data_IF_688844063951
#
_entry.id   IF_688844063951
#
_cell.length_a   1.000
_cell.length_b   1.000
_cell.length_c   1.000
_cell.angle_alpha   90.00
_cell.angle_beta   90.00
_cell.angle_gamma   90.00
#
_symmetry.space_group_name_H-M   'P 1'
#
loop_
_entity.id
_entity.type
_entity.pdbx_description
1 polymer ?
#
# COMPACT_ATOMS: atom_id res chain seq x y z
N UNK A 1 37.69 -12.94 4.47
CA UNK A 1 36.86 -12.21 3.69
C UNK A 1 35.89 -11.45 4.09
N UNK A 2 35.75 -9.90 4.31
CA UNK A 2 35.39 -9.12 4.98
C UNK A 2 34.44 -8.56 4.05
N UNK A 3 33.06 -8.84 4.67
CA UNK A 3 31.97 -8.48 4.77
C UNK A 3 31.52 -6.72 4.80
N UNK A 4 31.40 -6.09 4.19
CA UNK A 4 31.15 -4.61 3.82
C UNK A 4 29.85 -3.87 4.37
N UNK A 5 30.18 -2.82 5.34
CA UNK A 5 28.98 -2.48 6.46
C UNK A 5 27.23 -1.81 5.09
N UNK A 6 27.68 -1.88 4.16
CA UNK A 6 26.02 -1.58 3.50
C UNK A 6 24.84 -2.74 3.72
N UNK A 7 25.16 -4.03 4.28
CA UNK A 7 24.21 -4.10 4.41
C UNK A 7 23.07 -4.47 5.69
N UNK A 8 23.70 -3.65 6.77
CA UNK A 8 22.90 -3.74 7.99
C UNK A 8 22.00 -2.03 8.03
N UNK A 9 22.01 -0.88 6.76
CA UNK A 9 21.29 0.15 6.46
C UNK A 9 20.20 -0.11 5.75
N UNK A 10 20.04 -1.14 4.86
CA UNK A 10 18.86 -1.15 3.84
C UNK A 10 18.06 -1.83 4.85
N UNK A 11 18.03 -2.89 6.49
CA UNK A 11 16.90 -3.64 6.67
C UNK A 11 16.30 -2.36 7.88
N UNK A 12 16.81 -1.14 8.10
CA UNK A 12 16.00 0.17 8.86
C UNK A 12 14.79 0.69 8.18
N UNK A 13 15.05 0.45 6.69
CA UNK A 13 14.08 1.27 6.17
C UNK A 13 12.48 0.18 5.92
N UNK A 14 12.21 -0.17 6.35
CA UNK A 14 10.55 -0.79 6.29
C UNK A 14 10.45 -0.74 7.31
N UNK A 15 10.85 -0.09 8.64
CA UNK A 15 10.46 -0.18 10.62
C UNK A 15 9.98 1.04 10.47
N UNK A 16 9.72 2.11 9.92
CA UNK A 16 9.60 3.39 10.47
C UNK A 16 7.91 3.37 10.17
N UNK A 17 7.41 3.01 9.23
CA UNK A 17 5.91 3.58 8.53
C UNK A 17 4.73 2.91 9.63
N UNK A 18 5.64 2.49 11.14
CA UNK A 18 4.63 1.96 11.96
C UNK A 18 5.23 3.11 13.83
N UNK A 19 5.36 4.30 13.75
CA UNK A 19 5.50 4.70 14.66
C UNK A 19 4.06 5.72 15.17
N UNK A 20 3.30 4.73 15.89
CA UNK A 20 2.04 4.80 16.46
C UNK A 20 2.49 5.65 17.61
N UNK A 21 1.85 7.27 17.66
CA UNK A 21 1.88 8.05 18.96
C UNK A 21 0.64 7.10 19.69
N UNK A 22 0.77 6.38 20.92
CA UNK A 22 0.36 6.24 21.74
C UNK A 22 -0.24 7.16 22.54
N UNK A 23 -1.16 7.81 22.05
CA UNK A 23 -1.87 8.60 23.31
C UNK A 23 -2.35 7.86 24.59
N UNK A 24 -1.22 8.14 25.86
CA UNK A 24 -1.98 7.82 27.03
C UNK A 24 -2.83 8.67 27.49
N UNK A 25 -4.09 8.09 28.12
CA UNK A 25 -5.21 8.52 28.46
C UNK A 25 -5.23 8.13 29.80
N UNK A 26 -5.09 9.14 31.04
CA UNK A 26 -5.06 8.74 32.37
C UNK A 26 -6.68 8.18 32.70
N UNK A 27 -6.68 7.20 33.56
CA UNK A 27 -7.23 6.23 34.01
C UNK A 27 -7.66 7.53 35.66
N UNK A 28 -8.95 7.43 35.42
CA UNK A 28 -9.43 7.71 36.68
C UNK A 28 -10.75 6.56 36.88
N UNK A 29 -10.53 6.23 38.40
CA UNK A 29 -11.23 5.14 39.13
C UNK A 29 -12.17 5.31 39.38
N UNK A 30 -13.32 4.26 39.74
CA UNK A 30 -14.75 4.16 40.16
C UNK A 30 -15.38 3.06 40.16
N UNK A 31 -15.68 2.30 41.38
CA UNK A 31 -15.95 1.09 41.20
C UNK A 31 -17.39 0.22 41.42
N UNK A 32 -17.85 -0.74 41.90
CA UNK A 32 -18.74 -1.01 42.23
C UNK A 32 -19.44 -2.20 41.67
N UNK A 33 -19.35 -3.87 41.67
CA UNK A 33 -20.60 -4.32 42.38
C UNK A 33 -21.26 -5.39 41.74
N UNK A 34 -20.90 -6.77 41.33
CA UNK A 34 -21.65 -7.91 42.24
C UNK A 34 -22.47 -8.09 41.29
N UNK A 35 -22.62 -9.64 40.95
CA UNK A 35 -23.59 -10.50 40.59
C UNK A 35 -23.67 -11.66 39.86
N UNK A 36 -23.47 -13.05 40.18
CA UNK A 36 -23.88 -13.89 40.15
C UNK A 36 -25.05 -14.89 39.81
N UNK A 37 -25.18 -15.35 38.72
CA UNK A 37 -26.08 -16.53 38.03
C UNK A 37 -25.68 -17.91 37.47
N UNK A 38 -25.39 -18.87 37.34
CA UNK A 38 -25.45 -20.03 36.25
C UNK A 38 -27.01 -20.13 35.78
N UNK A 39 -26.62 -21.12 34.70
CA UNK A 39 -27.38 -22.01 33.82
C UNK A 39 -26.89 -22.85 33.21
N UNK A 40 -26.57 -23.97 33.25
CA UNK A 40 -26.05 -25.16 32.63
C UNK A 40 -27.46 -25.63 31.27
N UNK A 41 -26.62 -25.21 29.98
CA UNK A 41 -27.57 -26.54 29.07
C UNK A 41 -26.65 -27.23 28.32
N UNK A 42 -27.14 -28.25 27.68
CA UNK A 42 -26.49 -29.74 27.04
C UNK A 42 -26.59 -29.59 25.76
N UNK A 43 -25.75 -30.12 25.70
CA UNK A 43 -25.22 -30.48 24.05
C UNK A 43 -26.12 -30.81 23.01
N UNK A 44 -25.98 -30.26 21.75
CA UNK A 44 -26.42 -30.62 20.38
C UNK A 44 -25.07 -30.35 19.65
N UNK A 45 -25.13 -31.91 18.84
CA UNK A 45 -24.13 -31.73 17.59
C UNK A 45 -24.39 -31.15 16.55
N UNK A 46 -24.16 -30.02 16.52
CA UNK A 46 -24.54 -29.17 15.42
C UNK A 46 -23.35 -29.58 14.14
N UNK A 47 -23.16 -30.13 13.03
CA UNK A 47 -22.91 -30.60 11.95
C UNK A 47 -22.36 -29.24 11.51
N UNK A 48 -21.12 -28.75 11.69
CA UNK A 48 -20.63 -27.30 11.46
C UNK A 48 -21.08 -27.19 9.77
N UNK A 49 -21.73 -26.46 9.18
CA UNK A 49 -22.25 -25.67 7.96
C UNK A 49 -20.45 -25.20 7.49
N UNK A 50 -19.52 -26.11 6.70
CA UNK A 50 -18.57 -25.28 5.76
C UNK A 50 -19.36 -24.09 5.39
N UNK A 51 -18.71 -22.94 5.59
CA UNK A 51 -19.21 -21.81 4.76
C UNK A 51 -19.08 -21.30 3.26
N UNK A 52 -19.79 -21.47 2.64
CA UNK A 52 -19.39 -21.09 1.42
C UNK A 52 -18.34 -20.06 1.16
N UNK A 53 -17.49 -20.24 0.49
CA UNK A 53 -16.37 -19.48 0.56
C UNK A 53 -16.94 -18.13 -0.58
N UNK A 54 -17.07 -17.24 -0.51
CA UNK A 54 -16.93 -15.91 -1.54
C UNK A 54 -15.73 -16.05 -2.54
N UNK A 55 -15.31 -17.05 -3.12
CA UNK A 55 -14.17 -16.60 -3.91
C UNK A 55 -14.17 -15.69 -4.96
N UNK A 56 -15.04 -14.45 -4.84
CA UNK A 56 -14.71 -13.43 -5.78
C UNK A 56 -14.05 -12.44 -4.53
N UNK A 57 -13.78 -13.00 -3.12
CA UNK A 57 -13.35 -11.91 -2.24
C UNK A 57 -12.20 -11.88 -2.29
N UNK A 58 -11.26 -10.87 -2.36
CA UNK A 58 -9.34 -10.39 -2.44
C UNK A 58 -8.92 -11.29 -1.17
N UNK A 59 -8.50 -12.42 -2.12
CA UNK A 59 -7.41 -12.63 -0.33
C UNK A 59 -5.78 -12.47 -1.28
N UNK A 60 -5.59 -11.54 -0.87
CA UNK A 60 -4.11 -10.75 -1.63
C UNK A 60 -2.85 -10.85 -0.77
N UNK A 61 -1.40 -10.95 -1.42
CA UNK A 61 -0.78 -10.53 -0.08
C UNK A 61 0.59 -9.69 -1.55
N UNK A 62 1.35 -8.58 -0.82
CA UNK A 62 2.16 -8.03 -1.22
C UNK A 62 3.38 -9.24 -1.68
N UNK A 63 4.30 -9.00 -2.99
CA UNK A 63 5.49 -8.98 -2.95
C UNK A 63 6.42 -8.05 -3.08
N UNK A 64 7.72 -7.83 -2.74
CA UNK A 64 8.53 -6.69 -2.76
C UNK A 64 9.94 -7.47 -3.28
N UNK A 65 10.63 -6.88 -3.32
CA UNK A 65 11.60 -6.71 -3.91
C UNK A 65 12.94 -6.23 -3.06
N UNK A 66 12.42 -5.95 -1.66
CA UNK A 66 12.85 -5.15 -0.14
C UNK A 66 12.83 -6.38 0.69
N UNK A 67 14.31 -6.82 1.12
CA UNK A 67 14.26 -7.76 1.89
C UNK A 67 13.42 -9.44 1.47
N UNK A 68 13.32 -9.47 -0.14
CA UNK A 68 12.63 -10.83 -0.83
C UNK A 68 13.56 -11.23 -1.69
N UNK A 69 13.53 -12.55 -2.03
CA UNK A 69 14.36 -13.16 -3.56
C UNK A 69 13.20 -13.34 -4.27
N UNK A 70 11.79 -13.48 -3.97
CA UNK A 70 11.08 -13.96 -4.65
C UNK A 70 10.96 -13.66 -6.34
N UNK A 71 11.63 -12.61 -6.73
CA UNK A 71 11.58 -12.55 -7.71
C UNK A 71 13.01 -12.46 -8.52
N UNK A 72 13.89 -12.81 -7.62
CA UNK A 72 15.30 -13.51 -8.18
C UNK A 72 15.52 -14.19 -9.01
N UNK A 73 14.53 -15.57 -9.31
CA UNK A 73 14.61 -15.90 -10.63
C UNK A 73 13.63 -16.78 -10.91
N UNK A 74 12.99 -17.18 -12.37
CA UNK A 74 11.76 -18.31 -12.55
C UNK A 74 11.74 -19.09 -11.08
N UNK A 75 12.21 -19.71 -11.03
CA UNK A 75 12.12 -20.95 -9.92
C UNK A 75 11.30 -20.39 -9.14
N UNK A 76 12.49 -18.99 -8.28
CA UNK A 76 11.73 -18.94 -7.10
C UNK A 76 10.30 -17.98 -7.22
N UNK A 77 10.08 -17.61 -8.56
CA UNK A 77 8.59 -16.63 -8.63
C UNK A 77 7.96 -18.31 -8.54
N UNK A 78 8.13 -19.27 -9.54
CA UNK A 78 7.16 -20.29 -9.48
C UNK A 78 7.19 -20.97 -8.00
N UNK A 79 8.06 -21.30 -7.37
CA UNK A 79 8.01 -21.59 -5.51
C UNK A 79 6.93 -20.38 -4.98
N UNK A 80 6.76 -19.56 -5.08
CA UNK A 80 6.38 -18.13 -4.56
C UNK A 80 4.84 -18.39 -5.25
N UNK A 81 4.90 -18.17 -6.39
CA UNK A 81 3.20 -18.94 -6.96
C UNK A 81 2.65 -20.04 -6.12
N UNK A 82 3.34 -20.96 -6.03
CA UNK A 82 2.84 -22.47 -5.56
C UNK A 82 2.42 -22.03 -4.00
N UNK A 83 3.09 -21.57 -3.55
CA UNK A 83 3.03 -21.09 -1.90
C UNK A 83 2.10 -20.48 -1.75
N UNK A 84 1.67 -18.95 -2.64
CA UNK A 84 0.52 -18.66 -2.86
C UNK A 84 -0.76 -18.99 -2.87
N UNK A 85 -0.76 -20.00 -4.03
CA UNK A 85 -2.04 -20.82 -4.27
C UNK A 85 -2.30 -22.06 -3.38
N UNK A 86 -1.30 -22.64 -2.73
CA UNK A 86 -1.92 -23.47 -1.69
C UNK A 86 -1.93 -22.85 -0.35
N UNK A 87 -1.65 -21.69 -0.27
CA UNK A 87 -2.40 -20.66 1.27
C UNK A 87 -3.56 -19.91 0.82
N UNK A 88 -4.22 -20.48 -0.06
CA UNK A 88 -5.53 -19.63 -0.62
C UNK A 88 -5.27 -18.09 -1.02
N UNK A 89 -4.10 -18.04 -1.31
CA UNK A 89 -4.35 -16.45 -1.70
C UNK A 89 -4.98 -16.55 -3.54
N UNK A 90 -5.46 -15.70 -3.87
CA UNK A 90 -5.66 -15.53 -5.16
C UNK A 90 -5.63 -14.36 -5.94
N UNK A 91 -4.86 -13.26 -5.03
CA UNK A 91 -4.61 -12.31 -5.75
C UNK A 91 -2.88 -11.78 -5.40
N UNK A 92 -1.98 -11.50 -6.21
CA UNK A 92 -0.42 -11.55 -6.07
C UNK A 92 -0.24 -9.88 -6.79
N UNK A 93 -0.15 -9.08 -5.40
CA UNK A 93 0.49 -7.76 -5.63
C UNK A 93 2.22 -7.46 -5.77
N UNK A 94 2.46 -7.72 -7.21
CA UNK A 94 3.96 -7.88 -7.20
C UNK A 94 4.46 -5.92 -7.08
N UNK A 95 5.34 -6.13 -7.01
CA UNK A 95 5.90 -4.75 -7.04
C UNK A 95 6.67 -4.44 -8.07
N UNK A 96 6.65 -3.53 -9.31
CA UNK A 96 6.60 -3.43 -10.80
C UNK A 96 7.95 -1.79 -10.60
N UNK A 97 7.53 -0.90 -9.37
CA UNK A 97 8.81 0.19 -9.56
C UNK A 97 8.49 0.33 -7.74
N UNK A 98 9.87 0.54 -7.24
CA UNK A 98 10.57 0.84 -6.27
C UNK A 98 12.19 1.42 -6.65
N UNK A 99 12.32 2.36 -5.47
CA UNK A 99 13.50 3.55 -5.23
C UNK A 99 14.04 3.40 -6.75
N UNK A 100 13.42 4.12 -7.81
CA UNK A 100 13.55 4.83 -9.08
C UNK A 100 14.37 3.26 -10.04
N UNK A 101 13.61 2.46 -9.42
CA UNK A 101 13.80 0.98 -10.66
C UNK A 101 12.52 0.29 -11.27
N UNK A 102 12.41 0.07 -12.44
CA UNK A 102 11.13 -0.95 -12.55
C UNK A 102 11.75 -2.65 -12.49
N UNK A 103 11.02 -3.69 -12.10
CA UNK A 103 10.79 -4.73 -12.34
C UNK A 103 10.42 -5.35 -13.44
N UNK A 104 10.42 -4.65 -14.30
CA UNK A 104 10.34 -4.96 -15.96
C UNK A 104 11.02 -3.89 -16.99
N UNK A 105 11.60 -4.41 -18.05
CA UNK A 105 12.15 -3.11 -18.81
C UNK A 105 11.40 -1.89 -19.07
N UNK A 106 11.40 -1.05 -18.94
CA UNK A 106 10.72 -0.13 -18.70
C UNK A 106 11.28 1.00 -20.00
N UNK A 107 10.77 1.45 -20.99
CA UNK A 107 11.45 2.50 -21.90
C UNK A 107 11.13 3.94 -20.83
N UNK A 108 10.02 4.59 -19.93
CA UNK A 108 9.87 5.54 -19.20
C UNK A 108 11.18 5.94 -18.85
N UNK A 109 11.35 4.71 -17.82
CA UNK A 109 12.58 4.65 -16.84
C UNK A 109 13.72 4.51 -17.82
N UNK A 110 13.95 3.74 -18.95
CA UNK A 110 15.48 4.79 -19.73
C UNK A 110 15.58 5.74 -20.26
N UNK A 111 14.38 6.28 -20.53
CA UNK A 111 14.58 7.65 -21.06
C UNK A 111 15.10 8.81 -20.15
N UNK A 112 13.98 8.31 -19.34
CA UNK A 112 14.27 9.76 -17.82
C UNK A 112 15.70 9.32 -17.16
N UNK A 113 16.47 8.13 -16.93
CA UNK A 113 17.61 8.34 -15.97
C UNK A 113 18.50 7.10 -16.55
N UNK A 114 18.18 6.65 -18.02
CA UNK A 114 19.32 5.69 -18.67
C UNK A 114 19.29 4.44 -18.01
N UNK A 115 18.63 3.99 -17.49
CA UNK A 115 18.47 2.59 -16.52
C UNK A 115 16.63 2.19 -16.70
N UNK A 116 16.63 1.29 -17.71
CA UNK A 116 15.36 0.51 -17.59
C UNK A 116 14.44 -0.41 -16.76
N UNK A 117 16.09 -1.71 -16.20
CA UNK A 117 14.99 -2.15 -14.82
C UNK A 117 16.18 -2.25 -13.98
N UNK A 118 15.66 -2.66 -12.74
CA UNK A 118 16.97 -2.88 -11.51
C UNK A 118 17.65 -3.57 -12.20
N UNK A 119 19.06 -3.68 -11.74
CA UNK A 119 20.38 -3.97 -12.44
C UNK A 119 20.27 -5.57 -12.25
N UNK A 120 19.82 -6.01 -11.33
CA UNK A 120 19.87 -7.69 -10.74
C UNK A 120 18.84 -8.74 -11.90
N UNK A 121 17.61 -7.50 -12.67
CA UNK A 121 16.77 -8.48 -13.09
C UNK A 121 17.26 -8.19 -14.88
N UNK A 122 18.30 -7.36 -15.18
CA UNK A 122 18.89 -7.38 -16.63
C UNK A 122 18.71 -8.09 -17.17
N UNK A 123 18.25 -8.55 -18.63
CA UNK A 123 18.41 -9.57 -19.40
C UNK A 123 16.77 -10.45 -18.79
N UNK A 124 16.34 -10.32 -18.12
CA UNK A 124 14.90 -10.65 -17.55
C UNK A 124 13.64 -9.61 -17.58
N UNK A 125 12.54 -10.51 -17.55
CA UNK A 125 11.54 -9.45 -17.40
C UNK A 125 10.25 -10.27 -16.19
N UNK A 126 11.08 -10.09 -14.67
CA UNK A 126 10.33 -10.50 -13.40
C UNK A 126 8.78 -10.84 -13.31
N UNK A 127 7.88 -9.45 -14.19
CA UNK A 127 6.80 -9.21 -14.22
C UNK A 127 6.09 -10.00 -14.92
N UNK A 128 6.40 -10.34 -16.12
CA UNK A 128 6.13 -11.04 -17.71
C UNK A 128 6.45 -12.74 -16.64
N UNK A 129 6.92 -12.87 -16.03
CA UNK A 129 7.43 -14.21 -15.70
C UNK A 129 6.29 -14.72 -14.39
N UNK A 130 6.28 -13.41 -13.80
CA UNK A 130 5.07 -13.66 -12.36
C UNK A 130 4.08 -13.85 -13.22
N UNK A 131 3.42 -13.19 -14.15
CA UNK A 131 1.88 -13.18 -14.83
C UNK A 131 1.86 -14.46 -15.49
N UNK A 132 2.88 -15.00 -16.28
CA UNK A 132 2.91 -16.18 -16.67
C UNK A 132 2.54 -17.45 -15.31
N UNK A 133 3.23 -17.61 -14.67
CA UNK A 133 3.20 -18.58 -13.55
C UNK A 133 1.57 -18.23 -12.81
N UNK A 134 1.61 -17.43 -12.39
CA UNK A 134 0.21 -17.18 -11.65
C UNK A 134 -0.79 -16.98 -12.55
N UNK A 135 -1.04 -16.95 -13.64
CA UNK A 135 -2.11 -17.50 -14.65
C UNK A 135 -2.33 -18.72 -14.91
N UNK A 136 -1.26 -19.29 -14.86
CA UNK A 136 -1.23 -20.86 -15.40
C UNK A 136 -1.57 -21.58 -14.00
N UNK A 137 -1.77 -20.98 -12.73
CA UNK A 137 -2.62 -21.62 -11.67
C UNK A 137 -3.71 -20.68 -11.22
N UNK A 138 -4.57 -19.97 -12.12
CA UNK A 138 -5.52 -19.46 -11.60
C UNK A 138 -5.64 -17.90 -10.25
N UNK A 139 -4.10 -17.26 -10.68
CA UNK A 139 -3.93 -16.63 -9.41
C UNK A 139 -4.34 -15.13 -10.21
N UNK A 140 -4.53 -14.22 -9.85
CA UNK A 140 -4.35 -12.74 -10.23
C UNK A 140 -3.39 -12.04 -9.96
N UNK A 141 -2.94 -10.81 -10.89
CA UNK A 141 -1.54 -10.41 -11.03
C UNK A 141 -2.21 -8.88 -10.71
N UNK A 142 -1.34 -8.20 -9.58
CA UNK A 142 -2.06 -6.64 -9.86
C UNK A 142 -0.43 -5.98 -10.02
N UNK A 143 -0.09 -5.26 -10.49
CA UNK A 143 1.64 -4.27 -10.83
C UNK A 143 1.15 -3.54 -9.58
N UNK A 144 2.08 -3.46 -8.66
CA UNK A 144 2.05 -2.62 -7.11
C UNK A 144 3.44 -1.62 -7.16
N UNK A 145 3.19 -0.05 -7.31
CA UNK A 145 3.98 0.79 -7.61
C UNK A 145 4.29 1.32 -6.12
N UNK A 146 4.52 0.49 -5.32
CA UNK A 146 5.47 0.56 -4.06
C UNK A 146 6.07 1.85 -3.56
N UNK A 147 6.66 2.64 -4.69
CA UNK A 147 7.45 3.91 -4.40
C UNK A 147 6.51 5.13 -4.62
N UNK A 148 5.96 4.97 -5.57
CA UNK A 148 4.55 6.18 -5.88
C UNK A 148 5.45 6.98 -6.35
N UNK A 149 5.59 8.45 -5.63
CA UNK A 149 5.93 9.94 -5.33
C UNK A 149 6.93 10.25 -4.85
N UNK A 150 7.59 8.57 -3.76
CA UNK A 150 8.43 9.16 -3.16
C UNK A 150 9.96 8.17 -4.91
N UNK A 151 10.73 9.38 -4.33
CA UNK A 151 12.02 8.93 -5.52
C UNK A 151 12.95 8.21 -4.96
N UNK A 152 13.47 8.57 -3.90
CA UNK A 152 14.79 7.66 -3.23
C UNK A 152 14.47 7.47 -1.91
N UNK A 153 15.50 6.65 -1.16
CA UNK A 153 15.64 6.43 0.05
C UNK A 153 17.16 6.36 0.63
N UNK A 154 17.45 8.06 1.41
CA UNK A 154 18.05 8.47 1.80
C UNK A 154 18.89 8.76 1.13
N UNK A 155 18.96 9.24 -0.03
CA UNK A 155 20.31 9.23 -1.65
C UNK A 155 19.67 10.66 -2.23
N UNK A 156 19.04 11.42 -1.14
CA UNK A 156 19.28 13.12 -1.74
C UNK A 156 18.11 13.39 -3.34
N UNK A 157 17.21 12.28 -3.17
CA UNK A 157 16.14 12.38 -4.27
C UNK A 157 16.56 11.29 -5.34
N UNK A 158 17.91 10.60 -4.90
CA UNK A 158 18.33 10.07 -6.19
C UNK A 158 18.40 10.06 -7.41
N UNK A 159 18.63 9.35 -8.51
CA UNK A 159 18.57 9.84 -9.69
C UNK A 159 17.51 10.59 -10.68
N UNK A 160 16.33 10.33 -10.56
CA UNK A 160 15.16 11.34 -10.97
C UNK A 160 15.14 12.79 -10.30
N UNK A 161 15.54 12.80 -9.09
CA UNK A 161 15.70 14.45 -8.43
C UNK A 161 16.79 14.68 -9.42
N UNK A 162 18.23 14.18 -9.79
CA UNK A 162 19.31 14.39 -10.31
C UNK A 162 18.83 15.08 -11.91
N UNK A 163 18.44 14.28 -12.48
CA UNK A 163 17.61 14.27 -13.91
C UNK A 163 16.73 15.07 -13.77
N UNK A 164 15.62 15.60 -12.74
CA UNK A 164 14.72 16.76 -12.81
C UNK A 164 14.65 17.59 -11.73
N UNK A 165 15.45 18.27 -11.29
CA UNK A 165 15.58 18.83 -9.91
C UNK A 165 14.56 19.68 -9.43
N UNK A 166 13.61 20.21 -10.48
CA UNK A 166 12.39 20.69 -10.21
C UNK A 166 10.97 20.40 -10.29
N UNK A 167 11.54 18.77 -10.28
CA UNK A 167 10.21 17.49 -9.88
C UNK A 167 10.33 17.48 -7.90
N UNK A 168 11.68 17.45 -7.72
CA UNK A 168 11.62 17.36 -6.03
C UNK A 168 10.35 18.38 -4.95
N UNK A 169 10.00 17.78 -4.08
CA UNK A 169 8.75 18.58 -3.52
C UNK A 169 9.84 19.10 -2.84
N UNK A 170 9.71 20.60 -2.14
CA UNK A 170 9.94 21.37 -1.47
C UNK A 170 9.35 21.75 0.22
N UNK A 171 9.93 21.88 1.08
CA UNK A 171 9.47 22.34 2.40
C UNK A 171 9.11 23.79 2.17
N UNK A 172 8.98 24.37 3.56
CA UNK A 172 9.03 26.18 3.32
C UNK A 172 9.87 26.71 3.29
N UNK A 173 11.36 26.13 3.63
CA UNK A 173 12.68 26.59 3.88
C UNK A 173 13.34 26.28 1.94
N UNK A 174 12.30 25.65 1.33
CA UNK A 174 13.19 25.59 0.03
C UNK A 174 13.99 23.83 0.33
N UNK A 175 14.05 23.04 1.32
CA UNK A 175 14.84 22.08 1.09
C UNK A 175 14.08 21.04 0.78
N UNK A 176 14.41 19.77 0.47
CA UNK A 176 14.19 18.58 -0.36
C UNK A 176 13.01 18.23 0.71
N UNK A 177 11.90 17.67 0.44
CA UNK A 177 11.02 16.92 1.40
C UNK A 177 11.98 15.48 1.43
N UNK A 178 11.81 15.10 2.79
CA UNK A 178 12.14 13.94 3.68
C UNK A 178 11.77 13.18 4.58
N UNK A 179 11.41 12.61 4.06
CA UNK A 179 10.14 11.87 5.67
C UNK A 179 10.35 9.89 5.93
N UNK A 180 10.38 9.50 7.23
CA UNK A 180 11.07 8.42 7.15
C UNK A 180 12.13 8.29 6.41
N UNK A 181 12.88 8.81 6.17
CA UNK A 181 13.89 8.61 5.33
C UNK A 181 13.61 8.67 3.82
N UNK A 182 12.27 8.61 2.93
CA UNK A 182 12.09 8.65 1.71
C UNK A 182 11.93 10.19 1.53
N UNK A 183 12.45 10.29 0.26
CA UNK A 183 12.83 11.68 -0.85
C UNK A 183 11.69 11.26 -1.09
N UNK A 184 11.03 12.86 -1.49
CA UNK A 184 10.02 12.94 -2.59
C UNK A 184 9.64 14.03 -3.50
N UNK A 185 9.59 13.47 -4.72
CA UNK A 185 8.34 14.12 -5.93
C UNK A 185 7.68 15.38 -5.60
N UNK A 186 7.50 15.89 -6.28
CA UNK A 186 6.25 17.21 -6.11
C UNK A 186 4.59 15.89 -6.78
N UNK A 187 4.17 15.71 -6.38
CA UNK A 187 2.82 14.61 -6.88
C UNK A 187 1.89 16.22 -7.66
N UNK A 188 2.04 17.04 -7.22
CA UNK A 188 1.05 18.86 -7.93
C UNK A 188 1.62 18.93 -9.10
N UNK A 189 2.98 18.62 -9.55
CA UNK A 189 3.86 19.15 -10.76
C UNK A 189 3.36 18.19 -11.85
N UNK A 190 2.56 19.16 -13.05
CA UNK A 190 2.03 17.97 -14.10
C UNK A 190 3.43 17.53 -14.61
N UNK A 191 4.27 17.66 -14.94
CA UNK A 191 5.30 16.32 -15.38
C UNK A 191 5.66 15.41 -14.31
N UNK A 192 5.77 15.69 -13.41
CA UNK A 192 5.48 14.14 -12.13
C UNK A 192 4.02 13.28 -12.12
N UNK A 193 2.82 14.10 -12.22
CA UNK A 193 1.86 13.34 -12.29
C UNK A 193 1.84 12.74 -13.87
N UNK A 194 2.70 13.10 -15.13
CA UNK A 194 2.46 12.61 -16.43
C UNK A 194 3.64 11.29 -16.44
N UNK A 195 4.65 11.56 -15.35
CA UNK A 195 5.62 10.46 -15.71
C UNK A 195 4.89 9.54 -15.02
N UNK A 196 4.55 9.40 -13.65
CA UNK A 196 3.38 8.26 -12.95
C UNK A 196 2.79 8.15 -13.82
N UNK A 197 1.54 8.96 -14.43
CA UNK A 197 0.93 7.68 -15.46
C UNK A 197 1.34 7.35 -16.96
N UNK A 198 2.41 7.83 -16.88
CA UNK A 198 3.41 7.07 -18.39
C UNK A 198 3.76 5.51 -17.85
N UNK A 199 4.10 5.20 -16.59
CA UNK A 199 4.78 3.96 -15.84
C UNK A 199 3.34 3.11 -15.78
N UNK A 200 2.34 4.01 -15.08
CA UNK A 200 1.11 3.02 -15.47
C UNK A 200 0.32 2.81 -16.75
N UNK A 201 0.26 3.36 -17.86
CA UNK A 201 -0.23 3.45 -18.77
C UNK A 201 0.80 2.06 -19.41
N UNK A 202 2.31 2.12 -19.23
CA UNK A 202 3.54 1.07 -19.69
C UNK A 202 2.95 0.06 -19.77
N UNK A 203 3.11 -0.46 -18.26
CA UNK A 203 2.52 -1.29 -17.56
C UNK A 203 1.10 -2.26 -18.21
N UNK A 204 0.16 -1.12 -18.16
CA UNK A 204 -1.06 -1.90 -18.59
C UNK A 204 -1.54 -2.09 -20.46
N UNK A 205 -0.68 -1.43 -20.99
CA UNK A 205 -0.60 -1.93 -22.23
C UNK A 205 0.14 -3.02 -22.64
N UNK A 206 1.72 -3.13 -21.89
CA UNK A 206 2.06 -4.03 -22.08
C UNK A 206 2.56 -5.58 -21.84
N UNK A 207 1.35 -5.70 -20.81
CA UNK A 207 1.21 -6.90 -19.62
C UNK A 207 -0.43 -7.27 -19.52
N UNK A 208 -0.21 -8.46 -19.50
CA UNK A 208 -1.34 -8.81 -19.18
C UNK A 208 -1.85 -9.03 -17.98
N UNK A 209 -1.33 -7.92 -16.91
CA UNK A 209 -2.00 -7.22 -15.45
C UNK A 209 -3.68 -7.48 -15.05
N UNK A 210 -4.41 -8.29 -14.26
CA UNK A 210 -5.45 -8.36 -13.92
C UNK A 210 -5.96 -6.58 -13.25
N UNK A 211 -5.27 -6.05 -12.45
CA UNK A 211 -4.66 -4.80 -12.03
C UNK A 211 -3.33 -4.35 -12.18
N UNK A 212 -3.43 -2.90 -11.49
CA UNK A 212 -2.61 -1.97 -11.04
C UNK A 212 -3.26 -1.56 -9.39
N UNK A 213 -2.00 -1.22 -8.94
CA UNK A 213 -2.11 -0.28 -7.51
C UNK A 213 -1.02 0.17 -7.11
N UNK A 214 -1.54 1.83 -6.64
CA UNK A 214 -1.10 2.81 -6.41
C UNK A 214 -0.47 2.17 -4.72
N UNK A 215 0.19 2.98 -3.66
CA UNK A 215 0.68 2.44 -2.53
C UNK A 215 0.47 3.67 -1.46
N UNK A 216 0.79 3.81 -0.37
CA UNK A 216 0.76 4.66 1.13
C UNK A 216 1.67 5.98 0.33
N UNK A 217 2.35 5.34 -0.69
CA UNK A 217 3.35 7.15 -0.84
C UNK A 217 2.72 7.38 -2.74
N UNK A 218 1.26 7.10 -3.15
CA UNK A 218 0.99 7.21 -4.79
C UNK A 218 -0.59 7.12 -4.33
N UNK A 219 -1.17 7.86 -4.62
CA UNK A 219 -1.23 9.53 -4.42
C UNK A 219 -0.54 9.84 -3.13
N UNK A 220 0.30 10.52 -2.67
CA UNK A 220 1.16 11.29 -1.53
C UNK A 220 2.06 11.99 -1.31
N UNK A 221 1.94 13.04 -0.70
CA UNK A 221 3.03 13.87 -0.62
C UNK A 221 2.74 14.38 1.35
N UNK A 222 4.34 14.24 1.64
CA UNK A 222 4.03 14.56 3.35
C UNK A 222 3.42 16.02 2.75
N UNK A 223 2.71 16.57 4.22
CA UNK A 223 2.43 17.53 4.77
C UNK A 223 3.01 18.88 4.90
N UNK A 224 4.24 18.73 4.84
CA UNK A 224 5.95 19.72 4.85
C UNK A 224 6.09 19.97 3.79
N UNK A 225 5.45 19.08 2.59
CA UNK A 225 5.73 19.54 1.12
C UNK A 225 4.88 20.60 0.22
N UNK A 226 4.85 21.08 -0.53
CA UNK A 226 4.17 22.08 -1.62
C UNK A 226 4.63 23.65 -1.43
N UNK A 227 5.99 23.88 -1.17
CA UNK A 227 6.50 24.92 -1.26
C UNK A 227 7.33 25.42 -1.87
N UNK A 228 7.32 24.20 -3.12
CA UNK A 228 7.82 24.79 -4.22
C UNK A 228 7.49 25.67 -5.21
N UNK A 229 8.34 26.30 -6.15
CA UNK A 229 7.88 27.70 -6.75
C UNK A 229 6.75 26.89 -8.00
N UNK A 230 7.31 26.14 -8.59
CA UNK A 230 5.31 25.52 -9.44
C UNK A 230 3.87 25.54 -8.25
N UNK A 231 3.96 25.05 -7.47
CA UNK A 231 2.54 24.78 -6.78
C UNK A 231 2.62 26.03 -5.50
N UNK A 232 3.35 27.18 -5.49
CA UNK A 232 3.00 28.05 -4.76
C UNK A 232 2.51 29.19 -5.83
N UNK A 233 2.93 29.03 -6.98
CA UNK A 233 2.42 30.37 -8.20
C UNK A 233 0.85 29.54 -8.46
N UNK A 234 0.42 28.06 -8.68
CA UNK A 234 -0.40 27.57 -9.01
C UNK A 234 -1.64 27.77 -7.44
N UNK A 235 -1.32 27.87 -6.18
CA UNK A 235 -1.97 27.99 -5.21
C UNK A 235 -2.22 29.81 -5.55
N UNK A 236 -1.44 30.66 -5.55
CA UNK A 236 -1.99 32.21 -5.59
C UNK A 236 -3.05 32.00 -7.19
N UNK A 237 -2.75 31.71 -8.13
CA UNK A 237 -3.29 31.75 -9.02
C UNK A 237 -5.03 31.29 -8.53
N UNK A 238 -4.96 30.46 -8.10
CA UNK A 238 -6.11 29.66 -8.01
C UNK A 238 -7.11 30.29 -6.65
N UNK A 239 -6.05 31.21 -5.98
CA UNK A 239 -6.69 31.72 -4.59
C UNK A 239 -6.57 33.63 -4.49
N UNK A 240 -7.01 33.77 -5.62
CA UNK A 240 -6.66 34.90 -5.99
C UNK A 240 -5.62 35.96 -5.22
N UNK A 241 -4.25 35.66 -5.59
CA UNK A 241 -3.12 35.92 -5.12
C UNK A 241 -2.84 35.43 -3.47
N UNK A 242 -3.55 34.79 -2.80
CA UNK A 242 -3.18 34.41 -1.42
C UNK A 242 -1.77 33.61 -1.49
N UNK A 243 -0.68 33.62 -0.60
CA UNK A 243 0.26 32.91 -0.07
C UNK A 243 0.00 31.64 0.61
N UNK A 244 0.80 30.49 0.34
CA UNK A 244 0.32 29.52 0.95
C UNK A 244 0.67 29.48 2.03
N UNK A 245 -0.21 28.81 3.11
CA UNK A 245 -0.15 29.06 4.38
C UNK A 245 1.22 28.85 5.14
N UNK A 246 1.76 29.30 6.44
CA UNK A 246 3.06 29.06 6.76
C UNK A 246 3.08 27.79 7.62
N UNK A 247 1.79 27.29 8.16
CA UNK A 247 1.67 26.17 8.66
C UNK A 247 1.28 25.01 8.25
N UNK A 248 2.08 23.92 8.26
CA UNK A 248 1.91 23.14 6.72
C UNK A 248 1.01 22.13 6.90
N UNK A 249 0.44 22.05 8.33
CA UNK A 249 -0.67 21.20 8.36
C UNK A 249 -2.46 22.09 8.45
N UNK A 250 -2.27 23.06 8.26
CA UNK A 250 -3.36 24.19 8.33
C UNK A 250 -4.31 23.27 7.14
N UNK A 251 -5.79 23.48 7.84
CA UNK A 251 -6.71 22.56 7.60
C UNK A 251 -6.87 23.15 5.59
N UNK A 252 -7.08 23.95 5.59
CA UNK A 252 -7.46 25.05 4.08
C UNK A 252 -6.08 24.69 3.29
N UNK A 253 -5.06 24.64 3.93
CA UNK A 253 -3.41 23.95 3.30
C UNK A 253 -3.42 22.65 2.57
N UNK A 254 -3.75 21.66 3.57
CA UNK A 254 -4.07 20.50 3.54
C UNK A 254 -5.26 20.15 2.71
N UNK A 255 -6.33 20.49 2.70
CA UNK A 255 -7.85 20.40 1.89
C UNK A 255 -7.30 20.44 0.36
N UNK A 256 -6.42 21.71 0.33
CA UNK A 256 -6.09 22.44 -1.15
C UNK A 256 -4.96 21.30 -1.87
N UNK A 257 -4.10 20.97 -1.18
CA UNK A 257 -3.19 19.85 -1.68
C UNK A 257 -4.27 18.47 -2.02
N UNK A 258 -4.43 18.19 -1.40
CA UNK A 258 -5.32 16.92 -1.15
C UNK A 258 -6.38 17.10 -2.73
N UNK A 259 -7.11 17.59 -2.43
CA UNK A 259 -7.65 17.96 -3.55
C UNK A 259 -6.80 17.74 -4.99
N UNK A 260 -5.66 18.32 -5.25
CA UNK A 260 -5.22 18.23 -6.18
C UNK A 260 -5.06 16.67 -6.88
N UNK A 261 -4.26 16.24 -5.46
CA UNK A 261 -4.13 14.57 -5.58
C UNK A 261 -5.59 13.66 -5.46
N UNK A 262 -6.96 14.16 -5.02
CA UNK A 262 -7.70 13.41 -5.92
C UNK A 262 -8.20 14.13 -7.34
N UNK A 263 -7.77 14.76 -8.17
CA UNK A 263 -7.76 15.09 -9.35
C UNK A 263 -6.84 14.03 -10.49
N UNK A 264 -5.59 14.36 -9.55
CA UNK A 264 -5.08 12.71 -10.07
C UNK A 264 -5.64 11.46 -10.15
N UNK A 265 -6.04 11.26 -9.29
CA UNK A 265 -6.41 9.98 -9.29
C UNK A 265 -7.53 9.56 -10.04
N UNK A 266 -8.47 10.58 -10.09
CA UNK A 266 -9.67 10.83 -10.99
C UNK A 266 -8.75 10.95 -12.94
N UNK A 267 -7.81 11.10 -12.99
CA UNK A 267 -6.71 11.50 -14.33
C UNK A 267 -6.50 10.21 -14.44
N UNK A 268 -5.72 9.59 -13.67
CA UNK A 268 -4.88 8.51 -13.52
C UNK A 268 -5.84 7.30 -14.12
N UNK A 269 -6.90 7.35 -13.24
CA UNK A 269 -8.36 6.19 -13.40
C UNK A 269 -8.34 5.84 -14.79
N UNK A 270 -9.09 7.38 -14.99
CA UNK A 270 -9.84 7.81 -17.01
C UNK A 270 -8.85 6.74 -17.75
N UNK A 271 -7.22 7.37 -17.89
CA UNK A 271 -6.25 7.29 -18.62
C UNK A 271 -6.21 5.21 -18.92
N UNK A 272 -5.99 4.98 -17.13
CA UNK A 272 -5.63 3.10 -17.39
C UNK A 272 -6.92 2.75 -18.23
N UNK A 273 -8.09 3.09 -17.49
CA UNK A 273 -9.38 2.12 -18.22
C UNK A 273 -9.99 2.74 -19.99
N UNK A 274 -9.13 3.94 -20.46
CA UNK A 274 -9.28 3.70 -22.03
C UNK A 274 -8.21 2.98 -22.29
N UNK A 275 -7.41 2.71 -21.69
CA UNK A 275 -6.65 1.52 -22.62
C UNK A 275 -7.13 0.47 -22.03
N UNK A 276 -7.06 -0.36 -21.24
CA UNK A 276 -7.65 -1.63 -20.57
C UNK A 276 -9.07 -1.49 -19.59
N UNK A 277 -9.98 -1.49 -20.04
CA UNK A 277 -11.67 -0.72 -19.15
C UNK A 277 -11.72 -2.26 -17.75
N UNK A 278 -11.39 -3.12 -18.23
CA UNK A 278 -11.22 -4.32 -17.25
C UNK A 278 -10.44 -4.32 -16.07
N UNK A 279 -9.29 -3.86 -16.60
CA UNK A 279 -7.91 -3.55 -15.16
C UNK A 279 -8.59 -3.29 -14.13
N UNK A 280 -8.52 -3.46 -12.69
CA UNK A 280 -8.42 -3.32 -11.52
C UNK A 280 -7.73 -2.02 -11.47
N UNK A 281 -8.16 -0.90 -11.26
CA UNK A 281 -7.12 0.04 -10.04
C UNK A 281 -7.47 0.62 -8.74
N UNK A 282 -6.86 0.16 -7.85
CA UNK A 282 -6.61 0.03 -7.08
C UNK A 282 -5.55 0.63 -5.87
N UNK A 283 -5.70 1.23 -4.95
CA UNK A 283 -4.81 1.78 -3.52
C UNK A 283 -4.38 1.31 -2.39
N UNK A 284 -3.60 0.90 -2.08
CA UNK A 284 -3.01 0.71 -0.54
C UNK A 284 -3.03 1.75 0.61
N UNK A 285 -3.53 2.41 1.30
CA UNK A 285 -3.37 3.91 1.54
C UNK A 285 -2.91 3.47 3.34
N UNK A 286 -2.30 4.53 3.76
CA UNK A 286 -2.32 4.79 5.18
C UNK A 286 -3.37 4.78 5.65
N UNK A 287 -4.02 4.40 7.02
CA UNK A 287 -5.21 4.23 7.37
C UNK A 287 -5.59 5.93 7.54
N UNK A 288 -7.14 6.18 7.61
CA UNK A 288 -7.72 7.59 7.43
C UNK A 288 -7.99 7.85 8.76
N UNK A 289 -8.10 9.34 9.50
CA UNK A 289 -7.68 10.30 8.75
C UNK A 289 -6.58 10.67 8.82
N UNK A 290 -5.34 9.61 9.88
CA UNK A 290 -3.33 10.03 9.33
C UNK A 290 -3.17 9.84 8.10
N UNK A 291 -3.40 9.19 7.20
CA UNK A 291 -3.21 9.48 5.74
C UNK A 291 -3.20 10.67 5.12
N UNK A 292 -4.60 11.15 5.66
CA UNK A 292 -4.78 12.48 5.38
C UNK A 292 -3.70 13.94 5.92
N UNK A 293 -3.73 13.59 6.98
CA UNK A 293 -3.11 14.92 7.95
C UNK A 293 -1.31 14.99 7.71
N UNK A 294 -1.17 13.60 7.17
CA UNK A 294 0.49 13.15 7.20
C UNK A 294 0.95 12.48 5.65
N UNK A 295 0.27 12.45 4.80
CA UNK A 295 0.74 12.45 3.70
C UNK A 295 -0.60 12.93 2.18
N UNK A 296 -1.72 13.87 2.95
CA UNK A 296 -2.84 14.19 2.24
C UNK A 296 -3.56 13.16 1.33
N UNK A 297 -3.30 12.08 1.65
CA UNK A 297 -4.25 10.57 1.36
C UNK A 297 -6.03 10.72 1.87
N UNK A 298 -6.66 10.98 1.00
CA UNK A 298 -8.17 11.62 0.96
C UNK A 298 -8.42 10.56 0.82
N UNK A 299 -8.49 8.69 0.70
CA UNK A 299 -8.95 7.92 0.08
C UNK A 299 -10.35 7.58 -0.05
N UNK A 300 -11.32 8.23 1.64
CA UNK A 300 -12.49 8.64 1.48
C UNK A 300 -13.25 9.18 0.28
N UNK A 301 -12.77 10.15 -0.51
CA UNK A 301 -13.29 11.07 -1.38
C UNK A 301 -13.08 9.61 -2.84
N UNK A 302 -11.49 9.28 -2.73
CA UNK A 302 -11.77 8.33 -3.63
C UNK A 302 -12.32 6.97 -3.65
N UNK A 303 -12.75 6.90 -3.22
CA UNK A 303 -14.00 5.48 -2.85
C UNK A 303 -15.45 6.00 -2.60
N UNK A 304 -15.84 7.45 -2.57
CA UNK A 304 -17.31 7.82 -2.57
C UNK A 304 -17.28 8.38 -4.05
N UNK A 305 -16.25 8.98 -5.32
CA UNK A 305 -16.28 8.87 -5.90
C UNK A 305 -16.16 8.18 -7.14
N UNK A 306 -16.14 6.60 -6.68
CA UNK A 306 -15.56 5.90 -7.59
C UNK A 306 -14.14 5.81 -8.56
N UNK A 307 -13.15 6.40 -7.88
CA UNK A 307 -11.82 6.85 -8.17
C UNK A 307 -11.58 5.55 -8.54
N UNK A 308 -11.44 4.34 -7.90
CA UNK A 308 -10.61 3.18 -7.12
C UNK A 308 -11.73 2.29 -7.58
N UNK A 309 -11.22 1.13 -7.45
CA UNK A 309 -11.52 -0.60 -7.89
C UNK A 309 -11.57 -0.79 -6.30
N UNK A 310 -11.32 -0.85 -5.87
CA UNK A 310 -11.11 -1.11 -4.11
C UNK A 310 -10.32 -0.56 -3.44
N UNK A 311 -10.23 -0.35 -1.83
CA UNK A 311 -9.16 0.03 -1.34
C UNK A 311 -8.67 -0.55 0.04
N UNK A 312 -7.72 -0.84 -0.36
CA UNK A 312 -6.91 -1.71 0.87
C UNK A 312 -5.93 -0.71 2.31
N UNK A 313 -6.34 -0.49 2.85
CA UNK A 313 -5.37 0.40 3.76
C UNK A 313 -4.42 -0.33 4.50
N UNK A 314 -3.52 0.20 4.61
CA UNK A 314 -2.55 -0.61 5.86
C UNK A 314 -3.04 -1.02 7.30
N UNK A 315 -3.65 -1.35 7.38
CA UNK A 315 -3.96 -1.34 8.79
C UNK A 315 -3.09 -2.20 9.63
N UNK A 316 -1.81 -2.08 9.89
CA UNK A 316 -0.83 -2.82 10.27
C UNK A 316 -0.52 -2.35 12.07
N UNK A 317 -0.61 -3.78 12.68
CA UNK A 317 -1.02 -3.32 13.93
C UNK A 317 -0.28 -4.91 14.77
N UNK A 318 0.22 -4.28 15.76
CA UNK A 318 0.72 -5.71 17.12
C UNK A 318 0.16 -6.09 17.99
N UNK A 319 -1.06 -5.38 17.98
CA UNK A 319 -1.81 -5.44 19.12
C UNK A 319 -3.57 -6.02 18.40
N UNK A 320 -4.29 -6.57 19.11
CA UNK A 320 -5.65 -6.98 18.62
C UNK A 320 -6.43 -5.74 18.86
N UNK A 321 -6.49 -5.10 20.20
CA UNK A 321 -7.50 -3.92 20.65
C UNK A 321 -7.12 -3.14 19.51
N UNK A 322 -5.88 -2.39 19.55
CA UNK A 322 -5.33 -1.12 18.34
C UNK A 322 -5.75 -1.94 17.14
N UNK A 323 -5.54 -3.14 16.29
CA UNK A 323 -5.97 -3.72 14.82
C UNK A 323 -7.88 -3.22 14.81
N UNK A 324 -8.21 -3.97 15.97
CA UNK A 324 -10.13 -4.05 16.19
C UNK A 324 -10.54 -2.58 15.88
N UNK A 325 -9.60 -1.62 16.58
CA UNK A 325 -10.27 -0.15 16.56
C UNK A 325 -9.75 0.60 15.07
N UNK A 326 -8.41 0.00 15.01
CA UNK A 326 -8.37 0.47 13.49
C UNK A 326 -8.89 0.30 12.11
N UNK A 327 -9.27 -1.03 11.91
CA UNK A 327 -10.24 -1.57 11.27
C UNK A 327 -11.53 -0.78 11.56
N UNK A 328 -12.20 -0.69 13.02
CA UNK A 328 -13.33 -0.20 13.58
C UNK A 328 -13.34 1.28 12.66
N UNK A 329 -12.30 1.90 12.54
CA UNK A 329 -12.41 3.77 12.16
C UNK A 329 -12.24 3.21 10.68
N UNK A 330 -11.67 2.53 10.14
CA UNK A 330 -11.91 2.73 8.41
C UNK A 330 -13.15 2.32 7.78
N UNK A 331 -14.23 1.34 8.59
CA UNK A 331 -15.19 1.04 8.50
C UNK A 331 -15.93 2.64 8.57
N UNK A 332 -16.07 3.22 9.44
CA UNK A 332 -16.58 4.30 9.53
C UNK A 332 -16.54 5.66 8.15
N UNK A 333 -15.09 5.77 7.76
CA UNK A 333 -15.12 6.23 6.29
C UNK A 333 -15.31 5.69 5.27
N UNK A 334 -15.61 4.65 5.25
CA UNK A 334 -15.91 3.38 4.10
C UNK A 334 -17.63 3.49 3.77
N UNK A 335 -17.88 4.74 3.37
CA UNK A 335 -19.70 4.87 2.18
C UNK A 335 -20.28 4.37 1.53
N UNK A 336 -19.34 4.14 0.73
CA UNK A 336 -19.52 3.63 -0.35
C UNK A 336 -19.09 2.42 -0.99
N UNK A 337 -20.32 1.02 -0.01
CA UNK A 337 -20.13 0.03 -0.21
C UNK A 337 -19.91 -0.66 -1.39
N UNK A 338 -19.79 -0.31 -2.74
CA UNK A 338 -19.80 -0.54 -4.73
C UNK A 338 -18.80 -1.16 -4.32
N UNK A 339 -17.18 0.26 -3.72
CA UNK A 339 -16.30 -0.42 -3.65
C UNK A 339 -15.80 -0.79 -2.73
N UNK A 340 -15.28 -2.31 -2.73
CA UNK A 340 -15.08 -2.81 -1.64
C UNK A 340 -13.50 -2.44 -0.84
N UNK A 341 -13.60 -2.53 0.70
CA UNK A 341 -12.60 -2.12 1.14
C UNK A 341 -11.99 -3.85 1.90
N UNK A 342 -10.89 -3.71 2.14
CA UNK A 342 -10.03 -5.14 1.98
C UNK A 342 -9.25 -4.61 3.16
N UNK A 343 -8.72 -4.48 4.36
CA UNK A 343 -7.65 -4.44 5.09
C UNK A 343 -6.61 -5.09 4.90
N UNK A 344 -5.55 -4.50 5.13
CA UNK A 344 -3.71 -4.49 5.04
C UNK A 344 -3.52 -5.22 6.45
N UNK A 345 -3.27 -6.23 6.37
CA UNK A 345 -3.10 -7.52 7.33
C UNK A 345 -1.57 -7.33 7.46
N UNK A 346 -0.97 -7.16 8.79
CA UNK A 346 0.93 -7.12 9.02
C UNK A 346 1.19 -8.81 8.93
N UNK A 347 1.74 -9.70 8.44
CA UNK A 347 2.07 -10.51 8.50
C UNK A 347 3.62 -10.75 8.81
N UNK A 348 4.17 -9.54 8.34
CA UNK A 348 5.94 -9.94 8.15
C UNK A 348 6.40 -8.65 8.14
N UNK A 349 7.22 -7.83 9.17
CA UNK A 349 8.10 -6.97 8.90
C UNK A 349 9.43 -6.44 9.85
N UNK A 350 10.56 -6.83 8.60
CA UNK A 350 12.32 -7.03 9.82
C UNK A 350 11.87 -8.63 10.27
N UNK A 351 12.25 -8.69 11.55
CA UNK A 351 12.48 -9.51 12.30
C UNK A 351 11.11 -10.00 12.80
N UNK A 352 9.77 -9.38 12.62
CA UNK A 352 8.36 -9.71 13.42
C UNK A 352 8.04 -10.75 11.84
N UNK A 353 7.68 -11.65 12.79
CA UNK A 353 6.10 -12.43 11.56
C UNK A 353 4.97 -12.71 12.99
N UNK A 354 4.20 -12.14 12.50
CA UNK A 354 2.22 -12.82 13.05
C UNK A 354 2.41 -14.09 13.54
N UNK A 355 2.30 -14.03 14.49
CA UNK A 355 1.22 -15.37 15.29
C UNK A 355 0.73 -15.94 14.75
N UNK A 356 -0.12 -17.04 14.67
CA UNK A 356 -1.09 -18.07 14.36
C UNK A 356 -2.25 -17.61 15.00
N UNK A 357 -2.29 -17.51 16.25
CA UNK A 357 -3.29 -16.79 17.16
C UNK A 357 -3.71 -15.35 16.67
N UNK A 358 -3.07 -14.38 16.57
CA UNK A 358 -2.91 -13.01 16.44
C UNK A 358 -3.32 -12.93 14.78
N UNK A 359 -3.07 -13.61 14.06
CA UNK A 359 -3.30 -14.18 12.76
C UNK A 359 -5.25 -14.22 12.66
N UNK A 360 -5.42 -15.62 13.23
CA UNK A 360 -6.59 -15.66 13.33
C UNK A 360 -7.51 -14.44 14.18
N UNK A 361 -7.22 -14.20 15.11
CA UNK A 361 -7.62 -12.91 15.74
C UNK A 361 -8.17 -11.97 14.82
N UNK A 362 -7.07 -11.31 14.00
CA UNK A 362 -7.57 -10.01 13.02
C UNK A 362 -8.38 -10.49 11.79
N UNK A 363 -8.21 -11.80 11.58
CA UNK A 363 -8.88 -12.28 10.03
C UNK A 363 -10.85 -11.95 11.23
N UNK A 364 -10.74 -12.60 12.29
CA UNK A 364 -12.16 -12.64 12.59
C UNK A 364 -12.42 -11.43 12.77
N UNK A 365 -11.99 -9.77 13.55
CA UNK A 365 -11.89 -8.76 13.46
C UNK A 365 -12.76 -8.36 11.92
N UNK A 366 -11.81 -8.81 10.96
CA UNK A 366 -12.38 -8.11 9.44
C UNK A 366 -14.08 -8.81 9.46
N UNK A 367 -13.93 -10.36 9.66
CA UNK A 367 -15.31 -10.46 9.42
C UNK A 367 -16.51 -10.20 10.07
N UNK A 368 -15.94 -10.02 11.45
CA UNK A 368 -17.12 -9.60 12.59
C UNK A 368 -17.90 -8.02 12.24
N UNK A 369 -16.72 -7.34 11.18
CA UNK A 369 -17.36 -5.98 10.64
C UNK A 369 -17.54 -5.76 9.37
N UNK A 370 -17.72 -7.43 8.61
CA UNK A 370 -18.13 -7.33 7.25
C UNK A 370 -17.80 -7.23 6.09
N UNK A 371 -16.02 -7.09 6.34
CA UNK A 371 -14.99 -7.12 5.40
C UNK A 371 -15.09 -8.56 4.84
N UNK A 372 -15.26 -8.93 3.52
CA UNK A 372 -15.20 -10.30 2.89
C UNK A 372 -13.72 -10.96 2.70
N UNK A 373 -12.54 -9.84 2.72
CA UNK A 373 -10.83 -10.01 2.21
C UNK A 373 -10.55 -9.20 3.01
N UNK A 374 -9.08 -9.38 2.48
CA UNK A 374 -7.35 -8.75 3.09
C UNK A 374 -6.71 -8.96 2.38
N UNK A 375 -5.54 -8.39 2.66
CA UNK A 375 -4.18 -8.29 1.99
C UNK A 375 -3.13 -8.32 2.80
N UNK A 376 -2.26 -9.26 2.93
CA UNK A 376 -1.29 -9.50 3.89
C UNK A 376 0.03 -8.82 3.20
N UNK A 377 0.81 -8.13 4.24
CA UNK A 377 1.66 -8.01 4.06
C UNK A 377 3.22 -8.32 5.00
N UNK A 378 3.91 -9.34 4.39
CA UNK A 378 3.66 -9.29 2.88
C UNK A 378 4.86 -11.12 3.31
N UNK A 379 4.58 -11.62 1.68
CA UNK A 379 4.70 -12.40 0.96
C UNK A 379 5.90 -13.37 2.21
N UNK A 380 6.53 -13.04 2.80
CA UNK A 380 8.53 -13.52 3.00
C UNK A 380 7.19 -13.98 4.62
N UNK A 381 6.42 -13.64 5.31
CA UNK A 381 5.65 -13.90 6.23
C UNK A 381 4.61 -15.56 5.86
N UNK A 382 4.58 -15.97 4.40
CA UNK A 382 3.51 -17.03 4.36
C UNK A 382 4.35 -18.49 4.27
N UNK A 383 6.09 -18.55 4.04
CA UNK A 383 6.71 -19.79 4.48
C UNK A 383 6.56 -19.82 6.08
N UNK A 384 6.89 -18.99 6.69
CA UNK A 384 6.87 -19.14 8.21
C UNK A 384 5.42 -19.40 8.73
N UNK A 385 4.16 -18.76 8.36
CA UNK A 385 2.98 -19.34 8.67
C UNK A 385 1.70 -19.97 8.09
N UNK A 386 2.99 -20.93 7.20
CA UNK A 386 1.88 -21.94 5.93
C UNK A 386 0.86 -22.80 6.86
N UNK A 387 1.49 -23.37 8.14
CA UNK A 387 0.66 -24.44 8.94
C UNK A 387 -0.45 -23.87 9.22
N UNK A 388 -0.67 -22.16 9.61
CA UNK A 388 -1.78 -21.29 9.32
C UNK A 388 -2.66 -21.08 8.41
N UNK A 389 -1.96 -21.34 7.22
CA UNK A 389 -2.88 -21.24 5.82
C UNK A 389 -2.78 -22.04 5.70
N UNK A 390 -2.70 -23.35 5.74
CA UNK A 390 -3.26 -24.53 5.55
C UNK A 390 -4.14 -24.98 6.37
N UNK A 391 -4.30 -24.65 7.56
CA UNK A 391 -5.19 -25.07 8.82
C UNK A 391 -6.32 -24.44 9.14
N UNK A 392 -5.78 -23.10 9.19
CA UNK A 392 -6.52 -22.54 9.86
C UNK A 392 -7.49 -21.16 9.12
N UNK A 393 -6.75 -20.97 8.49
CA UNK A 393 -7.15 -19.67 7.24
C UNK A 393 -8.35 -20.44 6.29
N UNK A 394 -8.24 -21.51 6.28
CA UNK A 394 -9.76 -21.98 4.87
C UNK A 394 -10.94 -21.89 5.91
N UNK A 395 -10.67 -22.01 7.02
CA UNK A 395 -11.83 -22.17 8.20
C UNK A 395 -12.40 -20.60 8.06
N UNK A 396 -12.15 -19.33 8.55
CA UNK A 396 -11.99 -18.16 8.33
C UNK A 396 -11.66 -16.77 7.21
N UNK A 397 -11.15 -17.45 6.35
CA UNK A 397 -11.09 -16.65 5.29
C UNK A 397 -12.69 -16.47 4.32
#
# INVERSE_FOLDING_TARGET
MKYSPLFSRLVGALFFCLAVTACEKKNSTGGGGGGNTGGGGTGGGGGGVIPVWDTSALRGVWVTTTASTALDSRSNIQQMVTLCKTSGINNIFVVVYNNARTMYPSTVMSNLIGKSILERFEGRDPLQECIEEAHAKGLKVHAWFEYGFSSSFSAAGGPIVAAKPHWAARDINGALVVKNGFDWLNPIHPEVQQFMIDLFKEVVTRYNVDGVQGDDRMPAMPTTGGYDPYTTALYQLETSGATPPSISNEPIWIKWRADKLNAFVKRLRNEIKAIKPNVRFTISPSPYPWGLNEYLQDWPTWVDSSYVDAVLPQCYRYDIAVYDATVSQQKTYHRNTNVPLYPGVLLRAGTYTAQPGFLTQMIQANRNKGFKGECFFFYEGIPQTAVWFSNQYPLIR
#
